data_IF_765103521141
#
_entry.id   IF_765103521141
#
_cell.length_a   1.000
_cell.length_b   1.000
_cell.length_c   1.000
_cell.angle_alpha   90.00
_cell.angle_beta   90.00
_cell.angle_gamma   90.00
#
_symmetry.space_group_name_H-M   'P 1'
#
loop_
_entity.id
_entity.type
_entity.pdbx_description
1 polymer ?
#
# COMPACT_ATOMS: atom_id res chain seq x y z
N UNK A 1 26.97 23.24 -5.50
CA UNK A 1 27.07 21.93 -5.23
C UNK A 1 27.49 22.00 -3.33
N UNK A 2 26.75 22.63 -2.75
CA UNK A 2 26.81 22.51 -1.28
C UNK A 2 25.32 22.56 -1.01
N UNK A 3 24.33 22.56 -1.28
CA UNK A 3 22.93 22.44 -0.72
C UNK A 3 22.34 20.71 -0.63
N UNK A 4 23.62 19.66 -1.68
CA UNK A 4 22.61 18.74 -1.88
C UNK A 4 23.67 17.47 -1.08
N UNK A 5 24.87 17.95 -0.42
CA UNK A 5 25.27 17.01 0.82
C UNK A 5 25.24 17.98 2.17
N UNK A 6 24.72 18.99 2.40
CA UNK A 6 24.09 19.65 4.06
C UNK A 6 22.78 19.19 3.98
N UNK A 7 22.06 19.17 3.50
CA UNK A 7 20.61 19.18 3.53
C UNK A 7 19.65 17.61 3.55
N UNK A 8 20.49 16.91 2.50
CA UNK A 8 20.30 15.89 2.17
C UNK A 8 20.02 14.70 3.35
N UNK A 9 21.22 15.08 4.46
CA UNK A 9 20.92 13.81 5.16
C UNK A 9 20.21 14.11 6.60
N UNK A 10 19.25 15.80 6.96
CA UNK A 10 18.41 15.74 7.30
C UNK A 10 16.83 16.11 7.26
N UNK A 11 16.66 15.82 5.09
CA UNK A 11 15.64 15.48 4.96
C UNK A 11 15.35 14.22 4.14
N UNK A 12 16.50 13.52 4.31
CA UNK A 12 16.55 12.00 3.90
C UNK A 12 15.37 10.93 4.24
N UNK A 13 15.52 11.06 5.93
CA UNK A 13 14.32 10.30 6.82
C UNK A 13 12.89 10.72 6.94
N UNK A 14 12.68 11.94 6.77
CA UNK A 14 11.22 12.75 6.21
C UNK A 14 10.44 12.22 5.15
N UNK A 15 11.59 12.21 3.91
CA UNK A 15 11.04 11.96 2.16
C UNK A 15 10.95 10.52 2.06
N UNK A 16 11.96 9.74 2.87
CA UNK A 16 11.51 8.21 3.06
C UNK A 16 10.48 7.67 3.72
N UNK A 17 10.39 8.78 4.88
CA UNK A 17 8.92 8.35 5.23
C UNK A 17 7.28 8.71 4.89
N UNK A 18 7.52 9.90 3.89
CA UNK A 18 6.46 10.06 2.81
C UNK A 18 6.30 9.69 1.78
N UNK A 19 7.79 9.13 1.27
CA UNK A 19 7.78 8.02 -0.22
C UNK A 19 6.73 6.96 0.36
N UNK A 20 7.16 6.25 1.69
CA UNK A 20 6.16 4.77 1.98
C UNK A 20 5.35 5.28 2.68
N UNK A 21 4.71 6.10 2.63
CA UNK A 21 3.24 6.14 3.15
C UNK A 21 2.80 6.35 2.01
N UNK A 22 3.08 7.28 0.87
CA UNK A 22 2.33 7.30 -0.51
C UNK A 22 2.22 5.84 -0.98
N UNK A 23 3.31 5.00 -0.76
CA UNK A 23 3.22 3.97 -1.17
C UNK A 23 2.14 2.74 -0.56
N UNK A 24 2.11 3.00 0.71
CA UNK A 24 1.30 2.17 1.39
C UNK A 24 -0.50 2.55 1.38
N UNK A 25 -0.61 4.12 0.61
CA UNK A 25 -1.59 4.83 0.29
C UNK A 25 -1.99 4.15 -1.24
N UNK A 26 -1.19 3.98 -2.03
CA UNK A 26 -0.78 3.41 -3.51
C UNK A 26 -1.70 1.71 -3.16
N UNK A 27 -0.59 0.97 -2.41
CA UNK A 27 -1.14 -0.16 -2.98
C UNK A 27 -2.85 -0.25 -2.26
N UNK A 28 -2.93 0.59 -1.35
CA UNK A 28 -4.73 0.25 -0.46
C UNK A 28 -5.34 1.07 -1.34
N UNK A 29 -4.99 2.32 -2.44
CA UNK A 29 -6.20 2.50 -2.95
C UNK A 29 -6.17 1.67 -4.17
N UNK A 30 -5.13 0.68 -4.81
CA UNK A 30 -5.25 -0.16 -5.87
C UNK A 30 -6.24 -1.40 -5.46
N UNK A 31 -6.48 -1.73 -4.62
CA UNK A 31 -6.94 -2.67 -3.89
C UNK A 31 -8.74 -1.95 -4.03
N UNK A 32 -8.97 -0.69 -4.19
CA UNK A 32 -10.24 -0.08 -3.54
C UNK A 32 -10.58 0.19 -5.20
N UNK A 33 -9.61 1.33 -6.17
CA UNK A 33 -9.82 1.41 -7.61
C UNK A 33 -10.28 -0.31 -8.30
N UNK A 34 -9.53 -1.17 -8.10
CA UNK A 34 -9.81 -2.31 -8.97
C UNK A 34 -11.08 -2.36 -8.51
N UNK A 35 -12.03 -2.53 -7.63
CA UNK A 35 -13.75 -2.72 -6.93
C UNK A 35 -14.22 -1.63 -7.99
N UNK A 36 -14.23 -0.48 -8.69
CA UNK A 36 -14.49 0.66 -9.91
C UNK A 36 -13.92 0.47 -10.92
N UNK A 37 -13.34 -0.80 -10.99
CA UNK A 37 -12.76 -1.07 -12.62
C UNK A 37 -11.31 -0.13 -12.78
N UNK A 38 -11.00 0.25 -11.94
CA UNK A 38 -9.71 1.19 -12.53
C UNK A 38 -8.09 0.43 -12.20
N UNK A 39 -8.60 -1.03 -12.40
CA UNK A 39 -7.09 -1.95 -12.28
C UNK A 39 -6.25 -1.99 -10.74
N UNK A 40 -6.42 -3.18 -10.96
CA UNK A 40 -5.55 -3.58 -9.58
C UNK A 40 -5.57 -4.59 -8.84
N UNK A 41 -5.36 -4.70 -7.98
CA UNK A 41 -5.98 -6.36 -6.68
C UNK A 41 -7.59 -6.50 -6.46
N UNK A 42 -7.92 -5.43 -6.78
CA UNK A 42 -9.33 -5.50 -6.66
C UNK A 42 -10.08 -6.02 -7.61
N UNK A 43 -9.37 -5.50 -8.86
CA UNK A 43 -10.33 -6.52 -10.02
C UNK A 43 -10.47 -7.74 -10.28
N UNK A 44 -9.59 -8.86 -9.32
CA UNK A 44 -9.96 -9.63 -9.29
C UNK A 44 -10.68 -10.25 -8.10
N UNK A 45 -11.29 -9.44 -7.32
CA UNK A 45 -12.65 -9.36 -6.71
C UNK A 45 -13.43 -9.44 -7.18
N UNK A 46 -13.48 -8.36 -7.96
CA UNK A 46 -14.64 -7.93 -8.89
C UNK A 46 -15.36 -8.51 -9.99
N UNK A 47 -14.30 -9.59 -10.34
CA UNK A 47 -14.81 -10.75 -11.53
C UNK A 47 -14.92 -11.67 -10.35
N UNK A 48 -14.51 -12.87 -9.15
CA UNK A 48 -14.87 -13.27 -8.32
C UNK A 48 -16.57 -13.00 -8.32
N UNK A 49 -17.01 -11.81 -7.91
CA UNK A 49 -18.04 -11.03 -7.39
C UNK A 49 -19.18 -11.41 -8.59
N UNK A 50 -18.89 -11.13 -9.57
CA UNK A 50 -19.34 -11.24 -11.02
C UNK A 50 -19.63 -12.77 -11.39
N UNK A 51 -18.67 -13.45 -11.53
CA UNK A 51 -18.81 -15.25 -11.18
C UNK A 51 -19.73 -15.96 -9.83
N UNK A 52 -20.19 -15.11 -9.12
CA UNK A 52 -20.73 -15.78 -7.77
C UNK A 52 -19.93 -16.59 -7.15
N UNK A 53 -18.79 -16.60 -7.20
CA UNK A 53 -17.43 -17.75 -6.47
C UNK A 53 -17.36 -16.85 -4.95
N UNK A 54 -18.72 -17.38 -4.25
CA UNK A 54 -17.78 -16.94 -2.78
C UNK A 54 -17.01 -17.29 -1.89
N UNK A 55 -16.35 -18.50 -2.42
CA UNK A 55 -14.87 -19.39 -1.78
C UNK A 55 -13.70 -18.29 -2.38
N UNK A 56 -14.16 -18.02 -4.01
CA UNK A 56 -12.83 -17.25 -4.07
C UNK A 56 -12.86 -15.79 -3.64
N UNK A 57 -14.15 -15.39 -3.42
CA UNK A 57 -14.56 -13.99 -2.86
C UNK A 57 -13.34 -13.68 -1.75
N UNK A 58 -14.15 -14.88 -0.53
CA UNK A 58 -13.39 -14.83 0.85
C UNK A 58 -12.09 -15.29 0.34
N UNK A 59 -11.27 -16.03 -0.25
CA UNK A 59 -9.90 -16.02 -0.34
C UNK A 59 -9.48 -14.35 -0.62
N UNK A 60 -9.71 -14.31 -1.67
CA UNK A 60 -9.19 -12.55 -2.29
C UNK A 60 -9.08 -11.40 -1.40
N UNK A 61 -10.46 -11.59 -0.13
CA UNK A 61 -10.40 -10.51 0.92
C UNK A 61 -9.48 -10.83 1.98
N UNK A 62 -9.55 -12.13 2.48
CA UNK A 62 -8.14 -12.81 3.23
C UNK A 62 -6.86 -12.05 2.83
N UNK A 63 -6.69 -11.94 1.68
CA UNK A 63 -5.10 -11.54 1.18
C UNK A 63 -5.04 -10.06 1.20
N UNK A 64 -6.25 -9.37 0.57
CA UNK A 64 -5.90 -7.74 0.90
C UNK A 64 -6.37 -7.78 2.35
N UNK A 65 -6.95 -8.48 3.62
CA UNK A 65 -6.41 -8.12 4.62
C UNK A 65 -5.11 -8.12 5.21
N UNK A 66 -4.55 -9.61 4.76
CA UNK A 66 -3.16 -9.50 5.24
C UNK A 66 -2.08 -8.66 4.78
N UNK A 67 -2.22 -8.19 3.23
CA UNK A 67 -1.75 -7.33 2.67
C UNK A 67 -1.67 -5.88 3.21
N UNK A 68 -2.71 -5.56 3.68
CA UNK A 68 -3.15 -3.67 4.56
C UNK A 68 -2.30 -4.24 5.69
N UNK A 69 -2.60 -5.62 6.33
CA UNK A 69 -1.70 -5.22 7.43
C UNK A 69 -0.21 -5.16 7.44
N UNK A 70 0.04 -6.34 6.77
CA UNK A 70 1.11 -6.42 6.62
C UNK A 70 2.43 -4.77 5.87
N UNK A 71 1.43 -4.32 4.63
CA UNK A 71 2.02 -2.51 4.81
C UNK A 71 1.63 -1.65 5.82
N UNK A 72 0.30 -1.74 7.19
CA UNK A 72 0.31 -1.25 8.51
C UNK A 72 1.75 -1.15 8.88
N UNK A 73 2.06 -3.03 8.90
CA UNK A 73 3.33 -3.51 10.20
C UNK A 73 4.47 -2.65 9.40
N UNK A 74 5.06 -2.46 7.87
CA UNK A 74 6.12 -1.98 7.29
C UNK A 74 5.93 -0.08 7.80
N UNK A 75 5.46 0.44 7.65
CA UNK A 75 4.51 1.49 7.65
C UNK A 75 4.99 2.29 8.88
N UNK A 76 4.57 1.44 10.27
CA UNK A 76 4.87 1.56 11.51
C UNK A 76 5.98 1.44 12.08
N UNK A 77 6.66 -0.03 11.56
CA UNK A 77 8.14 0.07 12.14
C UNK A 77 8.79 0.77 11.64
N UNK A 78 8.49 1.27 10.39
CA UNK A 78 9.42 2.90 9.47
C UNK A 78 9.62 3.73 10.26
N UNK A 79 8.17 4.28 10.91
CA UNK A 79 8.23 5.42 11.48
C UNK A 79 8.96 5.47 12.81
N UNK A 80 8.80 4.22 13.51
CA UNK A 80 9.62 3.82 14.42
C UNK A 80 11.54 3.74 14.72
N UNK A 81 11.62 3.52 12.97
CA UNK A 81 13.14 3.75 12.89
C UNK A 81 13.32 5.15 12.82
N UNK A 82 12.84 6.07 12.18
CA UNK A 82 13.11 7.25 11.68
C UNK A 82 12.82 8.68 12.87
N UNK A 83 11.55 8.35 13.93
CA UNK A 83 11.39 8.50 14.68
C UNK A 83 11.99 8.10 15.69
#
# INVERSE_FOLDING_TARGET
MILAKGYWPQVEPSFWSVALLRWDINIRESAVLGLVGGGGIGVALDDALNNLYWDQVGLILAVIFVVVILTEIVSSFIRRRII
#
